data_IF_171744820246
#
_entry.id   IF_171744820246
#
_cell.length_a   1.000
_cell.length_b   1.000
_cell.length_c   1.000
_cell.angle_alpha   90.00
_cell.angle_beta   90.00
_cell.angle_gamma   90.00
#
_symmetry.space_group_name_H-M   'P 1'
#
loop_
_entity.id
_entity.type
_entity.pdbx_description
1 polymer ?
#
# COMPACT_ATOMS: atom_id res chain seq x y z
N UNK A 1 1.64 19.22 -12.40
CA UNK A 1 0.90 19.06 -12.10
C UNK A 1 0.98 17.24 -12.89
N UNK A 2 0.46 16.40 -12.00
CA UNK A 2 0.55 14.69 -12.29
C UNK A 2 0.48 14.71 -13.86
N UNK A 3 1.38 14.56 -14.99
CA UNK A 3 0.89 13.88 -16.02
C UNK A 3 0.60 12.68 -16.21
N UNK A 4 -0.64 12.47 -16.12
CA UNK A 4 -1.02 11.03 -17.03
C UNK A 4 -0.83 9.70 -16.53
N UNK A 5 0.37 9.30 -15.78
CA UNK A 5 1.23 8.12 -15.52
C UNK A 5 1.66 7.77 -14.70
N UNK A 6 0.71 8.60 -13.52
CA UNK A 6 0.59 8.44 -11.90
C UNK A 6 0.00 6.99 -11.43
N UNK A 7 0.43 5.81 -12.47
CA UNK A 7 0.46 4.34 -11.75
C UNK A 7 0.58 3.93 -10.68
N UNK A 8 1.94 4.42 -9.97
CA UNK A 8 2.51 4.29 -9.03
C UNK A 8 2.15 4.71 -7.60
N UNK A 9 1.55 5.66 -8.02
CA UNK A 9 0.76 6.51 -6.66
C UNK A 9 1.18 6.06 -5.47
N UNK A 10 0.21 4.94 -5.68
CA UNK A 10 -0.10 4.06 -4.54
C UNK A 10 0.89 3.44 -3.52
N UNK A 11 1.93 3.15 -4.37
CA UNK A 11 3.61 2.30 -3.75
C UNK A 11 3.82 3.10 -2.84
N UNK A 12 3.81 4.90 -3.76
CA UNK A 12 5.17 6.05 -3.09
C UNK A 12 4.16 5.88 -1.90
N UNK A 13 2.60 6.07 -1.58
CA UNK A 13 2.56 6.21 -0.37
C UNK A 13 2.60 4.80 0.93
N UNK A 14 2.66 3.98 0.30
CA UNK A 14 3.15 2.45 0.81
C UNK A 14 4.91 2.89 0.91
N UNK A 15 5.64 3.16 -0.14
CA UNK A 15 7.19 3.28 0.27
C UNK A 15 7.04 4.39 1.49
N UNK A 16 6.70 5.45 1.56
CA UNK A 16 6.89 6.39 2.57
C UNK A 16 6.43 5.80 3.95
N UNK A 17 5.34 5.25 3.79
CA UNK A 17 4.66 4.78 4.96
C UNK A 17 6.24 3.72 6.03
N UNK A 18 6.72 2.45 4.81
CA UNK A 18 7.43 1.38 5.09
C UNK A 18 8.45 2.90 6.30
N UNK A 19 9.59 3.82 4.74
CA UNK A 19 10.58 4.48 5.84
C UNK A 19 9.96 5.07 6.86
N UNK A 20 8.96 5.91 7.46
CA UNK A 20 8.39 6.21 8.34
C UNK A 20 8.71 5.36 9.56
N UNK A 21 8.60 3.67 9.12
CA UNK A 21 8.46 3.34 10.28
C UNK A 21 9.69 2.96 10.45
N UNK A 22 10.67 2.79 9.66
CA UNK A 22 12.03 2.50 9.51
C UNK A 22 12.91 3.93 10.47
N UNK A 23 12.47 4.80 10.17
CA UNK A 23 13.01 5.96 10.66
C UNK A 23 12.65 6.03 12.12
N UNK A 24 11.40 5.21 12.59
CA UNK A 24 10.79 5.04 13.73
C UNK A 24 11.80 4.13 14.42
N UNK A 25 12.68 3.52 13.54
CA UNK A 25 13.21 1.91 14.28
C UNK A 25 11.77 1.00 14.59
N UNK A 26 11.13 0.78 14.44
CA UNK A 26 9.99 0.14 14.41
C UNK A 26 9.90 -1.24 13.43
N UNK A 27 9.84 -2.22 13.54
CA UNK A 27 9.24 -2.93 13.01
C UNK A 27 8.14 -2.67 12.18
N UNK A 28 8.87 -3.04 10.54
CA UNK A 28 7.73 -3.29 9.57
C UNK A 28 7.15 -4.15 9.28
N UNK A 29 5.84 -4.10 9.80
CA UNK A 29 5.27 -5.51 8.86
C UNK A 29 3.51 -4.23 8.38
N UNK A 30 2.98 -5.77 7.73
CA UNK A 30 1.40 -5.11 6.47
C UNK A 30 0.50 -3.80 7.70
N UNK A 31 0.47 -5.06 8.78
CA UNK A 31 -0.39 -4.28 9.87
C UNK A 31 -0.13 -2.74 9.98
N UNK A 32 1.22 -2.69 10.33
CA UNK A 32 1.78 -1.33 10.99
C UNK A 32 1.86 0.00 9.93
N UNK A 33 2.35 -0.94 8.65
CA UNK A 33 1.73 -0.04 6.97
C UNK A 33 0.32 0.69 6.85
N UNK A 34 -0.51 -0.58 7.39
CA UNK A 34 -1.96 0.15 7.13
C UNK A 34 -2.11 1.15 7.61
N UNK A 35 -2.04 1.11 9.12
CA UNK A 35 -1.86 1.65 10.35
C UNK A 35 -1.62 3.23 10.11
N UNK A 36 -0.14 3.33 9.48
CA UNK A 36 0.18 4.61 9.16
C UNK A 36 -0.26 5.24 8.54
N UNK A 37 -0.83 4.15 6.99
CA UNK A 37 -1.68 5.17 6.02
C UNK A 37 -2.67 5.17 6.27
N UNK A 38 -3.32 5.11 7.30
CA UNK A 38 -4.92 5.22 7.75
C UNK A 38 -4.71 6.44 8.59
N UNK A 39 -3.55 6.66 9.31
CA UNK A 39 -3.26 8.07 9.86
C UNK A 39 -3.18 9.51 8.88
N UNK A 40 -2.50 8.76 7.69
CA UNK A 40 -2.10 9.99 6.61
C UNK A 40 -3.58 10.15 5.92
N UNK A 41 -3.97 9.16 5.77
CA UNK A 41 -5.48 9.44 5.25
C UNK A 41 -6.58 10.38 5.91
N UNK A 42 -6.42 10.50 7.40
CA UNK A 42 -7.28 11.44 7.94
C UNK A 42 -6.88 12.91 8.02
N UNK A 43 -5.39 12.80 8.38
CA UNK A 43 -4.65 14.67 7.81
C UNK A 43 -5.00 15.19 6.38
N UNK A 44 -4.78 13.85 5.74
CA UNK A 44 -4.49 14.41 4.28
C UNK A 44 -6.09 15.51 3.53
N UNK A 45 -5.58 16.83 3.34
CA UNK A 45 -7.09 17.34 3.07
C UNK A 45 -7.35 17.50 1.61
N UNK A 46 -6.16 16.82 0.55
CA UNK A 46 -6.65 16.77 -0.73
C UNK A 46 -7.20 15.69 -1.36
N UNK A 47 -8.40 15.77 -1.55
CA UNK A 47 -9.19 14.38 -2.44
C UNK A 47 -8.41 13.85 -3.14
N UNK A 48 -7.43 14.23 -4.37
CA UNK A 48 -7.09 13.18 -5.34
C UNK A 48 -5.63 12.41 -4.25
N UNK A 49 -4.93 13.02 -3.11
CA UNK A 49 -4.07 12.60 -2.78
C UNK A 49 -5.04 11.27 -1.70
N UNK A 50 -5.94 11.66 -1.30
CA UNK A 50 -6.96 10.69 -0.39
C UNK A 50 -7.35 9.32 -1.27
N UNK A 51 -7.69 9.64 -2.22
CA UNK A 51 -7.65 8.78 -3.42
C UNK A 51 -6.32 7.35 -3.37
N UNK A 52 -5.49 8.16 -3.86
CA UNK A 52 -3.95 7.42 -3.96
C UNK A 52 -3.55 6.33 -2.60
N UNK A 53 -4.24 7.44 -1.38
CA UNK A 53 -3.85 6.89 -0.11
C UNK A 53 -4.93 5.40 0.07
N UNK A 54 -6.16 6.00 -0.20
CA UNK A 54 -7.27 4.33 -0.53
C UNK A 54 -7.00 3.53 -1.46
N UNK A 55 -6.07 3.44 -2.21
CA UNK A 55 -5.52 3.12 -3.39
C UNK A 55 -4.80 1.97 -2.95
N UNK A 56 -3.80 2.57 -2.30
CA UNK A 56 -2.51 1.66 -1.33
C UNK A 56 -3.47 0.84 -0.06
N UNK A 57 -4.29 1.53 0.32
CA UNK A 57 -4.94 0.67 1.42
C UNK A 57 -5.88 -0.47 0.91
N UNK A 58 -6.14 -0.47 0.03
CA UNK A 58 -7.11 -1.70 -0.34
C UNK A 58 -6.25 -2.71 -0.80
N UNK A 59 -4.75 -2.08 -1.67
CA UNK A 59 -3.83 -3.38 -2.63
C UNK A 59 -3.22 -4.05 -1.03
N UNK A 60 -2.88 -3.21 0.10
CA UNK A 60 -2.64 -4.03 1.32
C UNK A 60 -3.90 -4.53 2.27
N UNK A 61 -4.76 -4.21 1.86
CA UNK A 61 -6.00 -5.34 2.27
C UNK A 61 -6.49 -6.56 1.75
N UNK A 62 -6.50 -6.64 0.61
CA UNK A 62 -6.50 -7.89 -0.28
C UNK A 62 -5.70 -8.88 -0.02
N UNK A 63 -6.47 -10.20 0.04
CA UNK A 63 -6.18 -11.42 0.37
C UNK A 63 -4.84 -11.86 -1.11
N UNK A 64 -3.68 -12.34 -0.88
CA UNK A 64 -2.82 -12.18 -1.99
C UNK A 64 -3.59 -13.67 -2.53
N UNK A 65 -4.08 -12.86 -4.06
CA UNK A 65 -4.62 -14.37 -4.54
C UNK A 65 -3.56 -15.59 -4.84
N UNK A 66 -3.51 -16.44 -4.31
CA UNK A 66 -2.09 -17.35 -5.23
C UNK A 66 -3.25 -18.45 -5.41
N UNK A 67 -3.35 -17.75 -7.11
CA UNK A 67 -3.40 -18.61 -8.48
C UNK A 67 -2.18 -18.88 -9.50
N UNK A 68 -1.45 -19.73 -8.39
CA UNK A 68 -0.38 -20.27 -8.74
C UNK A 68 -0.92 -21.61 -9.12
N UNK A 69 -0.70 -22.22 -10.40
CA UNK A 69 -1.54 -23.43 -10.87
C UNK A 69 -1.39 -24.76 -10.43
N UNK A 70 -2.21 -25.54 -9.14
CA UNK A 70 -2.57 -26.88 -9.75
C UNK A 70 -2.83 -27.42 -10.62
N UNK A 71 -2.01 -27.86 -11.59
CA UNK A 71 -2.22 -28.94 -12.23
C UNK A 71 -1.40 -29.86 -12.02
N UNK A 72 -1.88 -30.95 -11.66
CA UNK A 72 -1.04 -32.30 -11.46
C UNK A 72 -0.23 -32.83 -12.20
N UNK A 73 1.32 -32.56 -11.51
CA UNK A 73 2.22 -33.53 -12.06
C UNK A 73 1.93 -34.99 -11.16
N UNK A 74 1.12 -36.03 -11.92
CA UNK A 74 0.75 -36.82 -11.00
C UNK A 74 1.93 -37.50 -11.78
N UNK A 75 3.18 -38.64 -11.27
CA UNK A 75 3.77 -39.65 -11.70
C UNK A 75 2.54 -40.88 -12.47
#
# INVERSE_FOLDING_TARGET
MCDGNCSNASHVYIGKAVEALFYDAESVSRAKVIARLSLLFREEPDPARQNEIISALILLSEPVSTKTGLQDYRT
#
